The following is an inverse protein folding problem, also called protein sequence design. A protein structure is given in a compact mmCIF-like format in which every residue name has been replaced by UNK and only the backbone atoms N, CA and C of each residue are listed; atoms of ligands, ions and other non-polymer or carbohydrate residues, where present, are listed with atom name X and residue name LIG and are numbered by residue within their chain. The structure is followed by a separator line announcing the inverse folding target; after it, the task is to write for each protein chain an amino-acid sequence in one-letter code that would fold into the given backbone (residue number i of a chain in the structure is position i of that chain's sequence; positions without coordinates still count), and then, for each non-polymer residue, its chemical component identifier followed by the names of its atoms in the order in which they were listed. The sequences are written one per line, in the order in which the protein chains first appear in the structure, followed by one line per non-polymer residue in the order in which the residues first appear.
data_IF_240174291345
#
_entry.id   IF_240174291345
#
_cell.length_a   1.000
_cell.length_b   1.000
_cell.length_c   1.000
_cell.angle_alpha   90.00
_cell.angle_beta   90.00
_cell.angle_gamma   90.00
#
_symmetry.space_group_name_H-M   'P 1'
#
loop_
_entity.id
_entity.type
_entity.pdbx_description
1 polymer ?
#
# COMPACT_ATOMS: atom_id res chain seq x y z
N UNK A 1 13.35 12.52 13.92
CA UNK A 1 12.21 12.55 14.26
C UNK A 1 11.55 14.00 14.43
N UNK A 2 12.42 14.64 14.97
CA UNK A 2 12.01 16.13 14.40
C UNK A 2 11.11 16.86 13.29
N UNK A 3 11.50 16.27 11.97
CA UNK A 3 10.80 16.57 11.06
C UNK A 3 9.34 15.61 10.75
N UNK A 4 8.92 14.35 11.09
CA UNK A 4 8.43 13.65 11.09
C UNK A 4 7.16 14.64 12.15
N UNK A 5 7.54 15.30 13.80
CA UNK A 5 6.82 15.93 14.41
C UNK A 5 6.01 16.74 13.33
N UNK A 6 7.12 17.68 13.17
CA UNK A 6 6.49 19.19 12.23
C UNK A 6 5.92 18.47 11.70
N UNK A 7 5.69 17.60 10.12
CA UNK A 7 4.30 17.20 9.24
C UNK A 7 3.28 16.88 9.81
N UNK A 8 3.56 15.88 11.01
CA UNK A 8 2.32 15.31 11.44
C UNK A 8 1.98 16.56 11.96
N UNK A 9 2.34 17.86 12.94
CA UNK A 9 1.61 18.86 13.54
C UNK A 9 1.08 20.27 12.21
N UNK A 10 1.82 19.60 10.65
CA UNK A 10 1.17 20.56 9.68
C UNK A 10 -0.05 20.23 9.48
N UNK A 11 -0.09 18.36 8.97
CA UNK A 11 -1.49 17.68 8.92
C UNK A 11 -2.34 18.41 9.54
N UNK A 12 -2.26 18.15 10.94
CA UNK A 12 -2.97 18.82 11.80
C UNK A 12 -3.37 20.11 11.81
N UNK A 13 -2.72 20.89 11.47
CA UNK A 13 -3.13 22.22 11.53
C UNK A 13 -3.81 22.29 10.45
N UNK A 14 -3.72 21.45 9.11
CA UNK A 14 -4.02 21.61 7.82
C UNK A 14 -5.72 21.34 7.98
N UNK A 15 -5.93 20.25 8.86
CA UNK A 15 -6.74 19.48 9.04
C UNK A 15 -7.75 20.64 10.06
N UNK A 16 -7.35 21.07 10.96
CA UNK A 16 -8.03 21.92 11.73
C UNK A 16 -8.44 23.43 11.15
N UNK A 17 -7.47 23.75 10.21
CA UNK A 17 -7.73 25.09 9.35
C UNK A 17 -8.86 24.77 8.10
N UNK A 18 -9.32 23.57 7.64
CA UNK A 18 -10.59 23.00 7.43
C UNK A 18 -11.39 22.42 8.19
N UNK A 19 -11.32 22.42 9.58
CA UNK A 19 -12.35 22.92 10.42
C UNK A 19 -13.03 24.01 10.54
N UNK A 20 -13.63 24.67 9.70
CA UNK A 20 -14.55 25.84 9.78
C UNK A 20 -15.60 25.41 11.05
N UNK A 21 -15.48 25.69 12.32
CA UNK A 21 -16.77 25.98 12.88
C UNK A 21 -17.83 26.20 12.53
N UNK A 22 -18.83 25.21 12.87
CA UNK A 22 -20.41 25.62 12.29
C UNK A 22 -20.57 27.16 12.57
N UNK A 23 -20.67 28.46 12.00
CA UNK A 23 -21.60 29.65 12.69
C UNK A 23 -22.87 28.71 12.08
N UNK A 24 -23.33 27.85 13.32
CA UNK A 24 -24.82 27.37 13.41
C UNK A 24 -25.52 28.61 13.67
N UNK A 25 -26.17 29.48 12.74
CA UNK A 25 -26.83 30.36 12.51
C UNK A 25 -28.09 29.12 12.48
N UNK A 26 -29.10 29.13 13.65
CA UNK A 26 -29.99 27.80 13.33
C UNK A 26 -31.13 28.51 12.70
N UNK A 27 -31.62 28.42 11.69
CA UNK A 27 -32.17 28.95 10.89
C UNK A 27 -33.85 28.52 11.34
N UNK A 28 -34.20 29.38 11.72
CA UNK A 28 -35.64 29.31 12.62
C UNK A 28 -36.70 28.79 11.64
N UNK A 29 -36.18 29.03 10.12
CA UNK A 29 -37.32 28.37 8.78
C UNK A 29 -37.51 27.39 9.14
N UNK A 30 -37.05 26.24 9.53
CA UNK A 30 -37.45 24.63 9.44
C UNK A 30 -38.52 24.93 11.05
N UNK A 31 -38.22 25.33 12.12
CA UNK A 31 -39.60 25.25 13.14
C UNK A 31 -40.50 26.20 12.44
N UNK A 32 -40.44 27.27 11.79
CA UNK A 32 -41.40 28.07 11.17
C UNK A 32 -42.22 27.23 9.63
N UNK A 33 -41.52 26.72 9.19
CA UNK A 33 -42.43 25.88 7.75
C UNK A 33 -43.10 25.00 8.89
N UNK A 34 -42.18 24.03 9.75
CA UNK A 34 -43.32 22.66 10.38
C UNK A 34 -44.28 23.19 11.26
N UNK A 35 -44.11 24.40 12.07
CA UNK A 35 -44.79 24.85 13.27
C UNK A 35 -44.81 24.01 14.36
N UNK A 36 -43.54 23.32 14.12
CA UNK A 36 -43.20 22.32 15.79
C UNK A 36 -41.74 23.44 16.68
N UNK A 37 -41.91 23.42 17.76
CA UNK A 37 -40.89 23.26 18.39
C UNK A 37 -39.32 22.58 18.06
N UNK A 38 -38.50 23.40 18.47
CA UNK A 38 -36.94 22.58 17.97
C UNK A 38 -36.90 21.32 18.81
N UNK A 39 -37.23 20.86 20.02
CA UNK A 39 -37.42 19.45 20.29
C UNK A 39 -38.17 18.74 20.44
N UNK A 40 -39.21 18.92 18.92
CA UNK A 40 -39.43 17.78 17.99
C UNK A 40 -38.78 17.34 17.28
N UNK A 41 -37.69 18.16 16.82
CA UNK A 41 -36.34 17.17 16.16
C UNK A 41 -35.19 17.08 16.83
N UNK A 42 -35.02 18.10 17.68
CA UNK A 42 -33.53 17.67 18.63
C UNK A 42 -33.96 17.20 19.95
N UNK A 43 -32.58 16.62 20.54
CA UNK A 43 -32.51 16.08 21.66
C UNK A 43 -32.89 17.21 22.61
N UNK A 44 -33.06 17.02 23.56
CA UNK A 44 -33.56 18.47 24.54
C UNK A 44 -31.97 18.88 25.44
N UNK A 45 -31.89 20.09 24.83
CA UNK A 45 -30.67 20.73 25.70
C UNK A 45 -29.52 20.50 24.90
N UNK A 46 -29.67 19.37 23.37
CA UNK A 46 -28.70 19.23 22.50
C UNK A 46 -29.28 19.74 21.24
N UNK A 47 -28.12 20.10 19.93
CA UNK A 47 -28.02 19.88 18.77
C UNK A 47 -28.12 18.99 18.21
N UNK A 48 -28.37 17.77 18.28
CA UNK A 48 -28.26 16.44 17.68
C UNK A 48 -29.81 16.32 17.59
N UNK A 49 -30.08 15.26 16.75
CA UNK A 49 -31.49 15.16 16.03
C UNK A 49 -31.27 13.77 16.48
N UNK A 50 -33.02 14.11 17.14
CA UNK A 50 -33.22 12.85 17.36
C UNK A 50 -34.20 11.77 16.46
N UNK A 51 -34.85 10.85 16.70
CA UNK A 51 -34.92 10.08 15.72
C UNK A 51 -36.59 10.71 14.63
N UNK A 52 -36.96 10.85 15.08
CA UNK A 52 -38.02 12.18 14.32
C UNK A 52 -37.08 13.07 13.18
N UNK A 53 -36.35 13.80 14.02
CA UNK A 53 -35.61 14.88 13.25
C UNK A 53 -34.97 14.20 12.34
N UNK A 54 -34.07 13.01 12.58
CA UNK A 54 -33.48 12.17 11.43
C UNK A 54 -34.68 11.78 10.20
N UNK A 55 -35.36 11.48 10.74
CA UNK A 55 -35.96 10.90 9.74
C UNK A 55 -36.92 12.32 8.54
N UNK A 56 -36.84 13.43 9.54
CA UNK A 56 -37.80 14.32 8.53
C UNK A 56 -36.24 15.03 7.74
N UNK A 57 -35.16 14.91 8.35
CA UNK A 57 -33.96 14.93 7.09
C UNK A 57 -33.97 13.97 6.25
N UNK A 58 -34.25 12.65 6.52
CA UNK A 58 -33.65 11.26 5.77
C UNK A 58 -35.52 11.54 4.47
N UNK A 59 -36.52 12.32 4.72
CA UNK A 59 -37.47 12.16 3.82
C UNK A 59 -37.20 13.53 2.81
N UNK A 60 -36.27 14.39 2.52
CA UNK A 60 -35.79 15.43 2.60
C UNK A 60 -36.53 17.06 2.63
N UNK A 61 -37.05 17.05 4.14
CA UNK A 61 -37.32 18.04 4.50
C UNK A 61 -38.78 18.44 4.23
N UNK A 62 -39.45 16.81 4.51
CA UNK A 62 -41.02 16.98 4.38
C UNK A 62 -41.94 16.80 5.80
N UNK A 63 -43.09 17.74 6.10
CA UNK A 63 -43.45 17.88 7.18
C UNK A 63 -45.03 18.03 6.87
N UNK A 64 -46.01 17.13 7.49
CA UNK A 64 -45.39 15.95 8.33
C UNK A 64 -44.76 14.95 8.30
N UNK A 65 -44.31 13.82 8.87
CA UNK A 65 -43.46 12.43 8.63
C UNK A 65 -44.16 11.62 7.86
N UNK A 66 -43.82 11.03 6.60
CA UNK A 66 -44.79 9.71 5.94
C UNK A 66 -43.86 8.61 6.77
N UNK A 67 -44.74 8.67 7.71
CA UNK A 67 -44.51 7.11 8.71
C UNK A 67 -43.22 7.46 9.58
N UNK A 68 -43.15 7.05 10.96
CA UNK A 68 -41.89 7.71 11.95
C UNK A 68 -41.22 5.89 12.26
N UNK A 69 -41.34 5.00 11.41
CA UNK A 69 -40.45 3.88 11.13
C UNK A 69 -39.87 4.12 10.63
N UNK A 70 -38.48 3.34 10.74
CA UNK A 70 -36.77 3.05 9.45
C UNK A 70 -38.08 2.63 8.30
N UNK A 71 -37.93 3.31 7.44
CA UNK A 71 -38.65 3.10 6.06
C UNK A 71 -37.76 1.77 5.33
N UNK A 72 -36.82 1.57 5.77
CA UNK A 72 -35.80 0.27 4.88
C UNK A 72 -36.37 -0.60 5.21
N UNK A 73 -36.18 -1.68 4.10
CA UNK A 73 -36.50 -3.22 4.09
C UNK A 73 -35.77 -3.83 5.00
N UNK A 74 -36.25 -4.42 5.70
CA UNK A 74 -35.39 -6.05 6.34
C UNK A 74 -34.24 -6.27 5.39
N UNK A 75 -34.44 -6.66 3.63
CA UNK A 75 -33.38 -7.04 3.29
C UNK A 75 -32.29 -5.54 3.28
N UNK A 76 -32.54 -4.42 3.20
CA UNK A 76 -31.73 -3.41 3.05
C UNK A 76 -30.92 -3.24 4.37
N UNK A 77 -31.72 -4.10 5.39
CA UNK A 77 -31.13 -3.54 6.71
C UNK A 77 -29.96 -4.33 6.70
N UNK A 78 -29.97 -6.00 6.31
CA UNK A 78 -29.26 -6.97 6.31
C UNK A 78 -27.95 -6.29 5.45
N UNK A 79 -28.43 -6.35 4.05
CA UNK A 79 -27.21 -5.45 3.17
C UNK A 79 -25.90 -4.31 3.55
N UNK A 80 -27.10 -3.68 4.40
CA UNK A 80 -25.99 -2.56 5.21
C UNK A 80 -24.86 -3.57 6.34
N UNK A 81 -25.46 -3.93 6.86
CA UNK A 81 -24.96 -4.46 7.93
C UNK A 81 -24.02 -5.37 7.33
N UNK A 82 -23.72 -6.16 6.64
CA UNK A 82 -23.07 -7.17 6.10
C UNK A 82 -21.93 -6.32 5.37
N UNK A 83 -22.32 -4.99 4.16
CA UNK A 83 -21.48 -4.06 3.62
C UNK A 83 -20.22 -3.03 4.60
N UNK A 84 -21.26 -3.03 6.00
CA UNK A 84 -20.17 -2.22 7.01
C UNK A 84 -19.16 -3.28 7.71
N UNK A 85 -19.83 -4.47 7.93
CA UNK A 85 -18.68 -5.61 8.26
C UNK A 85 -17.79 -5.81 7.26
N UNK A 86 -17.51 -5.91 6.37
CA UNK A 86 -16.94 -6.44 5.02
C UNK A 86 -15.85 -5.01 5.11
N UNK A 87 -16.58 -3.75 5.34
CA UNK A 87 -15.48 -2.62 5.02
C UNK A 87 -14.77 -2.62 6.05
N UNK A 88 -15.37 -3.21 7.09
CA UNK A 88 -14.43 -2.58 8.49
C UNK A 88 -13.60 -4.00 8.87
N UNK A 89 -13.90 -5.17 8.37
CA UNK A 89 -12.86 -6.37 8.39
C UNK A 89 -11.87 -5.50 7.09
N UNK A 90 -11.93 -5.14 6.28
CA UNK A 90 -10.97 -4.55 5.35
C UNK A 90 -10.29 -3.75 5.41
N UNK A 91 -11.10 -2.97 6.45
CA UNK A 91 -9.86 -1.69 6.78
C UNK A 91 -8.91 -1.45 8.08
N UNK A 92 -9.32 -2.99 8.67
CA UNK A 92 -8.59 -3.52 9.96
C UNK A 92 -7.39 -4.13 9.49
N UNK A 93 -7.52 -5.01 7.98
CA UNK A 93 -6.43 -5.73 7.23
C UNK A 93 -5.94 -5.09 6.82
N UNK A 94 -6.20 -3.99 6.37
CA UNK A 94 -5.41 -2.82 5.44
C UNK A 94 -4.49 -1.96 6.82
N UNK A 95 -5.25 -1.65 7.47
CA UNK A 95 -4.20 -0.72 8.60
C UNK A 95 -3.12 -1.62 9.50
N UNK A 96 -3.68 -2.94 9.76
CA UNK A 96 -2.64 -4.08 9.95
C UNK A 96 -1.68 -4.21 8.79
N UNK A 97 -1.57 -3.89 8.10
CA UNK A 97 -0.24 -4.66 6.86
C UNK A 97 0.16 -3.01 6.91
N UNK A 98 -0.19 -1.94 7.09
CA UNK A 98 0.64 -0.78 7.08
C UNK A 98 1.80 -0.96 8.52
N UNK A 99 0.60 -1.15 9.83
CA UNK A 99 1.75 -1.22 10.67
C UNK A 99 2.54 -2.74 10.85
N UNK A 100 1.88 -3.95 10.62
CA UNK A 100 3.33 -4.55 10.04
C UNK A 100 4.33 -4.56 9.34
N UNK A 101 4.53 -3.65 7.87
CA UNK A 101 6.09 -2.70 7.63
C UNK A 101 6.50 -2.40 7.96
N UNK A 102 6.16 -1.48 9.46
CA UNK A 102 7.15 -0.52 9.81
C UNK A 102 7.14 -1.54 11.26
N UNK A 103 6.55 -2.21 11.61
CA UNK A 103 7.29 -3.70 13.00
C UNK A 103 7.84 -4.49 12.23
N UNK A 104 7.89 -4.63 11.27
CA UNK A 104 8.51 -6.32 10.85
C UNK A 104 9.54 -6.08 9.84
N UNK A 105 9.45 -5.28 8.87
CA UNK A 105 10.31 -5.16 7.55
C UNK A 105 11.76 -4.08 8.23
N UNK A 106 12.68 -4.80 8.19
CA UNK A 106 13.88 -4.34 9.02
C UNK A 106 14.50 -3.67 7.33
N UNK A 107 15.42 -2.44 7.37
CA UNK A 107 16.25 -2.30 6.22
C UNK A 107 16.43 -3.21 5.03
N UNK A 108 17.06 -4.38 5.78
CA UNK A 108 18.12 -5.22 4.99
C UNK A 108 17.14 -6.55 4.07
N UNK A 109 15.52 -6.06 4.77
CA UNK A 109 14.72 -7.19 3.90
C UNK A 109 14.15 -6.34 2.64
N UNK A 110 14.70 -5.19 2.23
CA UNK A 110 13.99 -4.54 1.03
C UNK A 110 15.05 -4.63 -0.21
N UNK A 111 16.23 -5.24 -0.04
CA UNK A 111 17.17 -5.89 -0.59
C UNK A 111 16.55 -6.70 -1.53
N UNK A 112 15.66 -8.04 -0.55
CA UNK A 112 15.15 -9.71 -1.63
C UNK A 112 13.98 -8.72 -2.63
N UNK A 113 13.30 -7.51 -2.57
CA UNK A 113 12.22 -7.34 -3.17
C UNK A 113 10.72 -7.85 -2.36
N UNK A 114 9.66 -6.97 -1.86
CA UNK A 114 8.52 -7.23 -1.21
C UNK A 114 7.94 -8.70 -1.91
N UNK A 115 7.13 -9.59 -1.49
CA UNK A 115 6.64 -10.48 -1.62
C UNK A 115 5.45 -10.43 -2.37
N UNK A 116 5.07 -10.97 -3.52
CA UNK A 116 4.35 -11.14 -3.98
C UNK A 116 2.51 -11.18 -3.66
N UNK A 117 2.91 -11.94 -2.44
CA UNK A 117 1.61 -12.03 -1.96
C UNK A 117 0.90 -10.93 -1.42
N UNK A 118 1.55 -10.08 -0.58
CA UNK A 118 1.36 -9.20 0.25
C UNK A 118 0.96 -7.78 -0.86
N UNK A 119 1.23 -7.93 -2.04
CA UNK A 119 1.07 -7.13 -2.65
C UNK A 119 -0.64 -7.41 -3.47
N UNK A 120 -0.89 -8.50 -3.49
CA UNK A 120 -2.43 -9.27 -3.88
C UNK A 120 -3.17 -9.20 -2.56
N UNK A 121 -2.68 -9.37 -1.60
CA UNK A 121 -3.60 -8.57 -0.38
C UNK A 121 -4.29 -6.97 -0.41
N UNK A 122 -2.94 -6.37 -0.56
CA UNK A 122 -3.40 -5.23 -0.75
C UNK A 122 -4.30 -4.86 -1.76
N UNK A 123 -4.18 -5.45 -3.04
CA UNK A 123 -5.41 -4.85 -3.82
C UNK A 123 -6.21 -5.31 -3.58
N UNK A 124 -6.50 -6.85 -3.05
CA UNK A 124 -7.78 -6.87 -2.61
C UNK A 124 -8.61 -6.41 -1.54
N UNK A 125 -7.72 -5.99 -0.80
CA UNK A 125 -8.65 -4.88 0.07
C UNK A 125 -8.82 -3.31 -0.28
N UNK A 126 -7.86 -2.95 -1.37
CA UNK A 126 -8.80 -1.77 -1.73
C UNK A 126 -9.32 -1.93 -2.59
N UNK A 127 -10.11 -2.87 -3.05
CA UNK A 127 -11.22 -3.26 -4.08
C UNK A 127 -12.25 -3.61 -3.29
N UNK A 128 -12.12 -4.31 -2.39
CA UNK A 128 -13.66 -4.28 -0.95
C UNK A 128 -13.81 -2.73 -0.69
N UNK A 129 -12.64 -2.06 0.36
CA UNK A 129 -13.23 -1.11 0.79
C UNK A 129 -13.60 -0.21 -0.21
N UNK A 130 -13.00 0.22 -1.57
CA UNK A 130 -13.57 1.20 -2.73
C UNK A 130 -14.90 0.65 -3.12
N UNK A 131 -15.52 -0.78 -3.29
CA UNK A 131 -16.70 -0.83 -3.57
C UNK A 131 -17.30 -0.86 -2.22
N UNK A 132 -17.83 -1.26 -1.44
CA UNK A 132 -18.23 -1.27 -0.14
C UNK A 132 -18.29 0.21 0.20
N UNK A 133 -17.28 0.88 0.06
CA UNK A 133 -17.32 2.33 0.40
C UNK A 133 -18.33 3.08 -0.51
N UNK A 134 -18.09 2.90 -1.69
CA UNK A 134 -19.35 3.27 -2.96
C UNK A 134 -20.52 3.08 -2.35
N UNK A 135 -21.02 1.50 -2.23
CA UNK A 135 -22.25 1.24 -2.28
C UNK A 135 -22.87 2.09 -0.89
N UNK A 136 -21.90 1.99 0.63
CA UNK A 136 -22.58 2.25 1.68
C UNK A 136 -23.06 4.03 1.32
N UNK A 137 -22.04 4.46 0.84
CA UNK A 137 -21.65 6.18 0.41
C UNK A 137 -22.91 6.72 0.13
N UNK A 138 -23.26 5.73 -1.22
CA UNK A 138 -24.93 6.36 -1.61
C UNK A 138 -26.12 5.71 -1.31
N UNK A 139 -25.80 4.53 -0.34
CA UNK A 139 -27.10 4.32 0.73
C UNK A 139 -27.52 5.25 1.42
N UNK A 140 -26.33 5.83 1.85
CA UNK A 140 -26.63 6.94 3.12
C UNK A 140 -26.56 7.98 2.77
N UNK A 141 -26.46 8.90 1.97
CA UNK A 141 -26.14 9.88 1.30
C UNK A 141 -27.44 9.80 0.38
N UNK A 142 -28.07 9.19 -0.25
CA UNK A 142 -29.29 9.59 -1.13
C UNK A 142 -28.80 10.03 -2.84
N UNK A 143 -28.15 11.24 -2.06
CA UNK A 143 -28.24 11.85 -3.79
C UNK A 143 -26.48 12.77 -3.48
N UNK A 144 -25.36 12.70 -4.29
CA UNK A 144 -24.09 13.20 -4.55
C UNK A 144 -24.11 14.74 -3.91
N UNK A 145 -24.89 15.64 -3.92
CA UNK A 145 -25.27 17.10 -3.56
C UNK A 145 -25.02 16.82 -2.29
N UNK A 146 -25.36 15.65 -1.65
CA UNK A 146 -25.62 16.33 0.07
C UNK A 146 -23.83 15.71 0.52
N UNK A 147 -23.06 15.34 -0.40
CA UNK A 147 -21.26 15.23 -0.37
C UNK A 147 -20.90 16.30 0.12
N UNK A 148 -21.37 17.48 -0.66
CA UNK A 148 -20.71 19.21 -0.31
C UNK A 148 -21.38 19.97 0.72
N UNK A 149 -22.93 19.90 0.28
CA UNK A 149 -23.99 20.51 1.24
C UNK A 149 -24.06 20.36 2.66
N UNK A 150 -23.59 19.13 2.84
CA UNK A 150 -23.95 18.55 4.36
C UNK A 150 -22.27 18.49 4.92
N UNK A 151 -22.41 18.52 6.80
CA UNK A 151 -21.39 18.46 7.43
C UNK A 151 -20.57 17.29 7.19
N UNK A 152 -21.31 16.23 7.34
CA UNK A 152 -21.42 15.07 7.27
C UNK A 152 -20.88 14.42 6.07
N UNK A 153 -20.99 14.94 4.35
CA UNK A 153 -21.09 14.84 3.23
C UNK A 153 -19.29 15.44 3.27
N UNK A 154 -18.67 16.49 3.91
CA UNK A 154 -18.15 16.90 3.53
C UNK A 154 -16.25 16.37 4.34
N UNK A 155 -16.62 16.39 5.41
CA UNK A 155 -15.78 15.40 6.33
C UNK A 155 -15.90 13.95 5.17
N UNK A 156 -16.89 12.99 4.84
CA UNK A 156 -16.82 11.88 4.05
C UNK A 156 -16.11 12.13 2.82
N UNK A 157 -16.50 13.31 2.42
CA UNK A 157 -15.23 13.80 0.68
C UNK A 157 -13.91 14.04 1.13
N UNK A 158 -13.46 14.41 2.23
CA UNK A 158 -11.86 14.41 2.58
C UNK A 158 -11.63 12.97 3.05
N UNK A 159 -12.68 12.07 3.73
CA UNK A 159 -11.97 10.67 3.76
C UNK A 159 -11.92 9.98 2.48
N UNK A 160 -12.81 10.16 1.58
CA UNK A 160 -12.74 9.51 0.19
C UNK A 160 -11.23 10.47 -0.58
N UNK A 161 -10.97 11.82 -0.64
CA UNK A 161 -9.71 11.92 -1.20
C UNK A 161 -8.45 11.44 -0.39
N UNK A 162 -8.41 11.25 0.85
CA UNK A 162 -7.29 10.79 1.39
C UNK A 162 -7.24 8.99 1.31
N UNK A 163 -8.60 8.27 1.24
CA UNK A 163 -8.15 7.14 0.34
C UNK A 163 -7.79 6.68 -0.47
N UNK A 164 -8.05 7.94 -2.09
CA UNK A 164 -7.26 8.01 -3.12
C UNK A 164 -6.07 8.32 -3.30
N UNK A 165 -5.59 8.99 -2.49
CA UNK A 165 -4.18 9.64 -1.85
C UNK A 165 -3.58 8.16 -1.77
N UNK A 166 -3.85 7.37 -0.85
CA UNK A 166 -3.40 6.22 -0.38
C UNK A 166 -3.52 4.86 -1.20
N UNK A 167 -4.44 4.87 -2.23
CA UNK A 167 -4.44 4.17 -3.45
C UNK A 167 -3.70 4.77 -4.57
N UNK A 168 -3.63 5.72 -5.03
CA UNK A 168 -2.18 6.32 -5.80
C UNK A 168 -0.63 6.45 -5.59
N UNK A 169 -0.77 6.11 -4.26
CA UNK A 169 0.54 5.67 -3.51
C UNK A 169 0.87 4.45 -3.43
N UNK A 170 -0.03 3.44 -3.19
CA UNK A 170 -0.11 1.58 -3.49
C UNK A 170 0.31 1.35 -4.95
N UNK A 171 -0.63 2.08 -6.06
CA UNK A 171 -0.14 2.34 -7.71
C UNK A 171 0.92 2.58 -7.77
N UNK A 172 1.47 3.71 -7.25
CA UNK A 172 3.85 4.02 -7.21
C UNK A 172 4.07 2.82 -7.34
N UNK A 173 4.19 2.31 -5.66
CA UNK A 173 5.14 1.66 -5.08
C UNK A 173 4.80 0.21 -6.56
N UNK A 174 3.45 -0.37 -6.43
CA UNK A 174 3.38 -1.35 -7.23
C UNK A 174 3.78 -1.76 -8.80
N UNK A 175 3.68 -0.19 -9.44
CA UNK A 175 4.12 -0.01 -10.70
C UNK A 175 4.70 0.46 -11.18
N UNK A 176 5.48 1.16 -10.14
CA UNK A 176 6.63 2.32 -10.59
C UNK A 176 8.17 1.88 -9.74
N UNK A 177 7.93 1.89 -8.46
CA UNK A 177 8.67 1.77 -7.08
C UNK A 177 9.43 0.18 -7.62
N UNK A 178 8.50 -0.82 -7.77
CA UNK A 178 9.07 -2.25 -7.65
C UNK A 178 9.43 -2.53 -8.47
N UNK A 179 9.13 -2.34 -10.05
CA UNK A 179 9.37 -2.18 -11.61
C UNK A 179 10.95 -1.52 -11.35
N UNK A 180 11.24 -0.63 -11.07
CA UNK A 180 12.70 0.46 -10.79
C UNK A 180 13.56 -1.00 -9.70
N UNK A 181 12.93 -1.46 -8.88
CA UNK A 181 14.09 -2.53 -7.77
C UNK A 181 14.11 -3.69 -8.33
N UNK A 182 13.18 -4.60 -8.99
CA UNK A 182 13.09 -5.75 -9.62
C UNK A 182 14.38 -5.68 -11.00
N UNK A 183 13.80 -4.54 -11.88
CA UNK A 183 14.73 -4.02 -12.83
C UNK A 183 16.30 -3.61 -12.63
N UNK A 184 16.84 -3.43 -11.33
CA UNK A 184 17.95 -3.11 -10.52
C UNK A 184 18.50 -4.42 -9.94
N UNK A 185 17.63 -5.61 -9.16
CA UNK A 185 18.24 -6.69 -8.49
C UNK A 185 17.61 -7.69 -9.43
N UNK A 186 17.88 -8.23 -10.81
CA UNK A 186 17.68 -9.22 -11.51
C UNK A 186 18.66 -10.33 -11.32
N UNK A 187 19.06 -10.41 -10.21
CA UNK A 187 20.36 -11.44 -9.58
C UNK A 187 19.75 -12.82 -8.57
N UNK A 188 18.40 -12.31 -8.96
CA UNK A 188 17.72 -13.70 -8.62
C UNK A 188 17.18 -13.43 -6.62
N UNK A 189 16.42 -14.38 -6.08
CA UNK A 189 16.22 -14.25 -4.43
C UNK A 189 15.55 -16.01 -4.10
N UNK A 190 16.76 -16.66 -3.73
CA UNK A 190 16.49 -17.35 -2.41
C UNK A 190 17.60 -16.90 -1.48
N UNK A 191 16.78 -17.66 -0.08
CA UNK A 191 17.59 -17.04 1.38
C UNK A 191 19.44 -17.65 1.49
N UNK A 192 20.07 -16.35 1.32
CA UNK A 192 21.13 -16.74 1.54
C UNK A 192 21.81 -15.40 2.98
N UNK A 193 23.09 -15.90 3.64
CA UNK A 193 23.57 -15.49 4.32
C UNK A 193 23.92 -14.13 3.72
N UNK A 194 24.12 -12.65 5.16
CA UNK A 194 24.84 -11.33 4.54
C UNK A 194 25.71 -11.41 3.67
N UNK A 195 25.79 -10.37 2.54
CA UNK A 195 27.06 -10.42 1.50
C UNK A 195 28.67 -10.14 2.47
N UNK A 196 28.33 -10.15 3.98
CA UNK A 196 29.52 -10.29 4.45
C UNK A 196 30.16 -11.63 4.86
N UNK A 197 29.74 -12.48 4.66
CA UNK A 197 29.81 -13.62 4.56
C UNK A 197 30.42 -14.47 3.62
N UNK A 198 29.70 -13.97 2.18
CA UNK A 198 29.88 -14.33 1.02
C UNK A 198 31.26 -14.35 0.18
N UNK A 199 31.55 -15.61 -0.37
CA UNK A 199 32.96 -15.38 -0.21
C UNK A 199 32.93 -14.69 -1.87
N UNK A 200 34.42 -13.91 -2.09
CA UNK A 200 34.38 -12.89 -3.36
C UNK A 200 35.04 -13.90 -3.97
N UNK A 201 35.13 -13.81 -5.22
CA UNK A 201 35.73 -13.79 -6.21
C UNK A 201 36.25 -13.05 -7.20
N UNK A 202 37.54 -13.34 -7.39
CA UNK A 202 37.78 -12.44 -8.64
C UNK A 202 37.39 -12.87 -9.98
N UNK A 203 37.40 -11.96 -11.32
CA UNK A 203 37.51 -12.62 -12.72
C UNK A 203 37.90 -14.29 -12.70
N UNK A 204 39.57 -14.01 -12.53
CA UNK A 204 40.63 -14.75 -12.24
C UNK A 204 40.19 -16.47 -11.89
N UNK A 205 39.80 -15.97 -10.72
CA UNK A 205 39.16 -16.99 -9.50
C UNK A 205 38.38 -17.81 -9.99
N UNK A 206 37.12 -17.01 -10.78
CA UNK A 206 35.54 -17.58 -11.26
C UNK A 206 36.57 -18.33 -12.39
N UNK A 207 37.07 -18.19 -13.32
CA UNK A 207 37.68 -18.63 -14.42
C UNK A 207 38.29 -20.12 -13.79
N UNK A 208 38.51 -20.29 -13.00
CA UNK A 208 39.05 -21.46 -12.36
C UNK A 208 38.13 -22.56 -11.96
N UNK A 209 36.67 -22.12 -12.29
CA UNK A 209 35.32 -23.08 -12.19
C UNK A 209 34.85 -23.14 -13.23
N UNK A 210 35.53 -24.00 -14.47
CA UNK A 210 35.74 -23.78 -15.22
C UNK A 210 34.23 -25.49 -15.38
N UNK A 211 34.19 -26.51 -14.55
CA UNK A 211 33.25 -27.90 -14.80
C UNK A 211 34.85 -28.88 -15.15
N UNK A 212 35.93 -28.36 -15.79
CA UNK A 212 36.29 -29.39 -16.39
C UNK A 212 37.35 -30.18 -15.69
N UNK A 213 37.31 -31.38 -15.94
CA UNK A 213 38.57 -32.37 -14.62
C UNK A 213 37.99 -32.48 -13.63
N UNK A 214 37.01 -32.67 -13.28
CA UNK A 214 36.22 -32.66 -11.87
C UNK A 214 36.21 -31.33 -11.19
N UNK A 215 36.60 -30.34 -11.80
CA UNK A 215 36.38 -28.98 -11.19
C UNK A 215 34.55 -28.80 -11.17
N UNK A 216 34.12 -27.86 -9.87
CA UNK A 216 32.84 -27.46 -9.82
C UNK A 216 32.67 -26.37 -11.14
N UNK A 217 31.52 -26.47 -11.12
CA UNK A 217 31.13 -25.36 -12.24
C UNK A 217 30.39 -24.23 -11.85
N UNK A 218 31.13 -22.97 -12.07
CA UNK A 218 30.27 -22.14 -11.79
C UNK A 218 30.11 -20.91 -12.71
N UNK A 219 29.55 -19.62 -12.66
CA UNK A 219 28.83 -18.55 -13.11
C UNK A 219 28.50 -17.61 -12.71
N UNK A 220 28.66 -16.38 -13.36
CA UNK A 220 28.13 -15.14 -12.33
C UNK A 220 26.87 -14.50 -13.38
N UNK A 221 26.06 -13.94 -12.83
CA UNK A 221 25.20 -12.86 -12.99
C UNK A 221 24.90 -11.83 -12.50
N UNK A 222 24.89 -11.07 -13.10
CA UNK A 222 24.55 -9.47 -11.82
C UNK A 222 25.45 -9.45 -10.91
N UNK A 223 27.13 -9.79 -11.09
CA UNK A 223 27.83 -9.80 -9.42
C UNK A 223 27.95 -10.51 -9.07
N UNK A 224 26.89 -11.48 -8.81
CA UNK A 224 26.55 -12.99 -8.08
C UNK A 224 27.15 -14.41 -8.78
N UNK A 225 28.03 -14.91 -7.96
CA UNK A 225 28.66 -16.30 -8.16
C UNK A 225 27.48 -17.36 -7.74
N UNK A 226 26.87 -18.33 -8.89
CA UNK A 226 26.41 -19.62 -8.67
C UNK A 226 26.96 -20.84 -9.05
N UNK A 227 26.70 -21.85 -8.21
CA UNK A 227 26.86 -23.53 -8.41
C UNK A 227 25.88 -24.04 -8.74
N UNK A 228 26.45 -24.11 -10.85
CA UNK A 228 25.52 -24.88 -11.65
C UNK A 228 25.74 -26.21 -11.21
N UNK A 229 27.06 -26.99 -11.17
CA UNK A 229 27.58 -28.06 -10.98
C UNK A 229 26.93 -29.05 -11.17
N UNK A 230 25.24 -28.84 -10.12
CA UNK A 230 24.44 -30.14 -10.14
C UNK A 230 23.39 -30.06 -11.15
N UNK A 231 23.46 -28.97 -12.35
CA UNK A 231 22.54 -29.32 -13.69
C UNK A 231 23.39 -29.60 -14.77
N UNK A 232 22.01 -30.52 -15.05
CA UNK A 232 22.59 -31.61 -15.92
C UNK A 232 22.84 -30.53 -17.60
N UNK A 233 22.46 -29.08 -17.81
CA UNK A 233 22.52 -28.60 -18.88
C UNK A 233 23.73 -27.95 -18.97
N UNK A 234 24.68 -27.94 -17.59
CA UNK A 234 26.18 -27.56 -17.88
C UNK A 234 26.99 -28.70 -17.53
N UNK A 235 26.66 -29.67 -18.38
CA UNK A 235 27.94 -30.82 -18.47
C UNK A 235 29.43 -30.29 -18.51
N UNK A 236 30.07 -30.77 -18.54
CA UNK A 236 31.90 -29.92 -18.35
C UNK A 236 32.15 -29.00 -18.36
N UNK A 237 31.31 -28.02 -17.93
CA UNK A 237 31.45 -26.32 -18.16
C UNK A 237 31.00 -26.19 -19.28
N UNK A 238 29.39 -26.35 -20.45
CA UNK A 238 29.26 -25.96 -21.12
C UNK A 238 28.02 -26.17 -21.35
N UNK A 239 27.13 -24.83 -21.54
CA UNK A 239 25.81 -24.71 -21.29
C UNK A 239 25.50 -24.17 -23.02
N UNK A 240 24.64 -25.29 -23.96
CA UNK A 240 23.70 -25.03 -25.08
C UNK A 240 25.27 -24.97 -26.30
N UNK A 241 26.25 -25.01 -25.97
CA UNK A 241 27.37 -25.19 -27.01
C UNK A 241 27.82 -24.01 -27.12
N UNK A 242 27.64 -22.99 -26.51
CA UNK A 242 27.72 -21.10 -26.39
C UNK A 242 28.19 -20.61 -25.54
N UNK A 243 27.70 -21.41 -24.60
CA UNK A 243 28.66 -20.23 -22.97
C UNK A 243 29.41 -21.96 -22.20
N UNK A 244 30.50 -20.84 -21.42
CA UNK A 244 31.62 -21.43 -20.77
C UNK A 244 30.95 -21.06 -19.26
N UNK A 245 31.53 -22.18 -18.37
CA UNK A 245 31.56 -22.05 -17.33
C UNK A 245 32.38 -21.17 -16.84
N UNK A 246 32.88 -20.35 -15.27
CA UNK A 246 34.25 -19.92 -15.00
C UNK A 246 33.73 -18.42 -15.43
N UNK A 247 32.70 -17.63 -16.01
CA UNK A 247 32.73 -16.72 -16.97
C UNK A 247 31.37 -15.86 -16.34
N UNK A 248 31.40 -14.52 -15.78
CA UNK A 248 30.43 -13.22 -16.32
C UNK A 248 29.06 -13.73 -17.39
N UNK A 249 28.24 -13.86 -17.39
CA UNK A 249 27.14 -14.53 -18.47
C UNK A 249 26.33 -13.64 -18.15
N UNK A 250 26.42 -12.35 -17.47
CA UNK A 250 25.58 -10.77 -17.57
C UNK A 250 24.82 -10.54 -18.49
N UNK A 251 26.12 -10.52 -19.49
CA UNK A 251 24.87 -9.76 -21.02
C UNK A 251 24.74 -10.71 -21.82
N UNK A 252 24.50 -11.97 -21.55
CA UNK A 252 24.14 -12.80 -21.92
C UNK A 252 22.71 -13.60 -21.81
N UNK A 253 22.20 -13.29 -20.75
CA UNK A 253 21.00 -14.03 -20.33
C UNK A 253 19.79 -13.06 -21.19
N UNK A 254 19.82 -11.78 -21.53
CA UNK A 254 19.07 -11.29 -22.28
C UNK A 254 18.58 -12.52 -23.62
N UNK A 255 19.43 -12.89 -24.41
CA UNK A 255 19.68 -13.79 -25.13
C UNK A 255 19.01 -14.97 -25.44
N UNK A 256 18.54 -15.52 -24.01
CA UNK A 256 18.31 -16.92 -23.74
C UNK A 256 17.30 -17.05 -23.75
N UNK A 257 16.70 -18.88 -24.11
CA UNK A 257 15.06 -19.03 -24.18
C UNK A 257 14.75 -18.38 -22.34
N UNK A 258 14.80 -18.21 -21.74
CA UNK A 258 14.69 -18.34 -20.32
C UNK A 258 15.34 -16.97 -19.70
N UNK A 259 14.26 -16.71 -18.45
CA UNK A 259 14.66 -15.72 -17.76
C UNK A 259 15.45 -16.25 -16.40
N UNK A 260 15.85 -14.94 -15.88
CA UNK A 260 16.30 -15.26 -14.54
C UNK A 260 15.61 -16.20 -13.60
N UNK A 261 14.42 -16.94 -13.77
CA UNK A 261 13.78 -17.93 -12.84
C UNK A 261 14.79 -19.30 -12.86
N UNK A 262 15.98 -19.38 -13.82
CA UNK A 262 16.78 -20.78 -13.43
C UNK A 262 17.49 -20.43 -12.38
N UNK A 263 18.35 -19.36 -11.94
CA UNK A 263 18.81 -18.99 -10.79
C UNK A 263 17.89 -19.44 -9.44
N UNK A 264 16.77 -19.47 -9.13
CA UNK A 264 16.10 -20.33 -8.38
C UNK A 264 16.36 -21.81 -8.06
N UNK A 265 16.72 -22.33 -8.94
CA UNK A 265 17.28 -24.03 -9.30
C UNK A 265 18.71 -24.22 -8.34
N UNK A 266 20.01 -23.36 -8.13
CA UNK A 266 20.92 -23.15 -8.44
C UNK A 266 21.50 -22.30 -7.01
N UNK A 267 22.58 -22.95 -6.17
CA UNK A 267 23.34 -22.37 -5.26
C UNK A 267 24.09 -21.36 -5.20
N UNK A 268 24.12 -20.10 -4.60
CA UNK A 268 24.52 -18.91 -4.86
C UNK A 268 26.25 -19.09 -3.91
N UNK A 269 27.16 -19.06 -4.51
CA UNK A 269 28.76 -19.17 -3.65
C UNK A 269 29.60 -17.86 -3.59
N UNK A 270 28.84 -16.98 -3.95
CA UNK A 270 30.13 -16.26 -3.68
C UNK A 270 28.93 -14.52 -4.42
N UNK A 271 30.09 -13.60 -4.20
CA UNK A 271 29.94 -12.23 -5.44
C UNK A 271 31.47 -12.29 -5.82
N UNK A 272 30.92 -11.60 -6.82
CA UNK A 272 32.61 -11.31 -8.22
C UNK A 272 33.06 -10.15 -8.51
N UNK A 273 34.07 -10.15 -7.25
CA UNK A 273 34.40 -8.76 -7.43
C UNK A 273 35.39 -8.36 -8.27
N UNK A 274 34.58 -7.20 -9.27
CA UNK A 274 35.46 -6.53 -10.49
C UNK A 274 36.38 -5.39 -9.82
N UNK A 275 37.49 -5.09 -10.77
CA UNK A 275 38.52 -4.05 -10.01
C UNK A 275 37.84 -2.56 -10.53
N UNK A 276 36.76 -2.89 -10.63
CA UNK A 276 35.90 -1.05 -11.28
C UNK A 276 35.01 -1.09 -9.74
N UNK A 277 35.85 -0.48 -8.66
CA UNK A 277 34.84 0.34 -7.52
C UNK A 277 34.17 1.82 -7.79
N UNK A 278 34.38 2.39 -9.66
CA UNK A 278 33.49 3.34 -9.31
C UNK A 278 31.81 3.34 -9.94
N UNK A 279 30.95 2.01 -10.84
CA UNK A 279 30.65 1.82 -10.61
C UNK A 279 29.32 1.29 -9.55
N UNK A 280 30.19 1.12 -8.82
CA UNK A 280 29.28 0.57 -7.29
C UNK A 280 28.84 1.57 -6.08
N UNK A 281 29.51 3.06 -6.53
CA UNK A 281 29.07 3.61 -5.72
C UNK A 281 27.47 4.84 -5.91
N UNK A 282 27.62 4.69 -7.60
CA UNK A 282 26.38 4.99 -8.18
C UNK A 282 25.07 4.83 -8.04
N UNK A 283 25.16 3.13 -7.80
CA UNK A 283 24.08 1.72 -7.69
C UNK A 283 23.57 2.14 -6.05
N UNK A 284 25.32 1.97 -5.01
CA UNK A 284 24.30 1.90 -3.83
C UNK A 284 23.43 3.47 -3.22
N UNK A 285 24.35 4.56 -4.16
CA UNK A 285 23.30 5.89 -3.81
C UNK A 285 22.09 5.49 -4.67
N UNK A 286 21.69 4.68 -6.02
CA UNK A 286 20.52 4.97 -6.30
C UNK A 286 19.65 4.41 -5.86
N UNK A 287 20.43 2.62 -4.34
CA UNK A 287 19.75 2.25 -4.17
C UNK A 287 19.60 2.85 -2.61
N UNK A 288 20.22 3.47 -1.95
CA UNK A 288 19.43 4.77 -0.86
C UNK A 288 18.62 5.62 -1.28
N UNK A 289 18.71 6.13 -2.23
CA UNK A 289 17.25 6.95 -2.90
C UNK A 289 16.23 6.11 -2.32
N UNK A 290 15.72 5.15 -3.20
CA UNK A 290 15.04 3.88 -3.42
C UNK A 290 14.86 3.97 -2.00
N UNK A 291 15.44 3.51 -0.97
CA UNK A 291 14.97 2.88 0.46
C UNK A 291 14.45 3.82 1.23
N UNK A 292 15.05 5.25 0.91
CA UNK A 292 14.85 6.41 1.47
C UNK A 292 13.43 6.60 1.28
N UNK A 293 13.16 6.75 0.06
CA UNK A 293 11.57 7.21 -0.54
C UNK A 293 10.57 5.90 -0.28
N UNK A 294 11.23 4.54 -0.18
CA UNK A 294 9.95 3.33 0.51
C UNK A 294 9.70 4.00 1.63
N UNK A 295 10.53 4.73 2.87
CA UNK A 295 10.46 4.92 4.14
C UNK A 295 9.99 6.02 4.21
N UNK A 296 10.01 6.84 3.34
CA UNK A 296 8.89 8.40 3.35
C UNK A 296 7.66 7.67 3.10
N UNK A 297 7.69 7.07 1.82
CA UNK A 297 6.27 6.34 1.69
C UNK A 297 5.45 5.63 2.79
N UNK A 298 5.64 5.11 3.29
CA UNK A 298 5.69 4.20 4.25
C UNK A 298 5.23 5.08 5.58
N UNK A 299 5.43 6.04 5.84
CA UNK A 299 5.43 6.82 6.95
C UNK A 299 4.44 8.08 6.35
N UNK A 300 4.06 8.32 5.38
CA UNK A 300 3.03 9.44 4.70
C UNK A 300 2.17 8.25 4.75
N UNK A 301 2.06 7.34 4.52
CA UNK A 301 0.82 6.39 4.40
C UNK A 301 0.35 6.21 5.49
N UNK A 302 0.76 5.92 6.30
CA UNK A 302 0.99 5.60 8.04
C UNK A 302 0.20 7.07 8.22
N UNK A 303 0.52 8.20 8.12
CA UNK A 303 -0.10 9.83 9.09
C UNK A 303 -1.34 9.45 8.13
N UNK A 304 -1.89 9.55 6.17
CA UNK A 304 -2.40 9.32 6.04
C UNK A 304 -4.23 8.67 6.17
N UNK A 305 -3.33 7.66 7.18
CA UNK A 305 -4.49 6.02 7.35
C UNK A 305 -5.19 6.78 8.87
N UNK A 306 -3.95 7.40 9.33
CA UNK A 306 -4.33 8.03 10.78
C UNK A 306 -5.32 9.13 10.57
N UNK A 307 -4.91 10.20 9.34
CA UNK A 307 -5.80 10.68 9.33
C UNK A 307 -7.37 10.55 9.17
N UNK A 308 -7.41 9.44 8.28
CA UNK A 308 -8.76 8.84 8.00
C UNK A 308 -9.32 8.58 9.24
N UNK A 309 -8.90 7.99 10.08
CA UNK A 309 -9.14 7.35 11.43
C UNK A 309 -9.26 8.77 12.08
N UNK A 310 -8.93 9.41 12.41
CA UNK A 310 -9.61 10.78 13.01
C UNK A 310 -10.26 11.57 12.65
N UNK A 311 -11.37 11.84 11.67
CA UNK A 311 -11.83 12.00 10.70
C UNK A 311 -12.97 11.09 11.15
N UNK A 312 -13.09 9.95 11.28
CA UNK A 312 -14.01 9.17 12.16
C UNK A 312 -14.27 9.58 13.52
N UNK A 313 -13.22 10.04 14.16
CA UNK A 313 -13.63 10.69 15.46
C UNK A 313 -13.86 11.90 15.54
N UNK A 314 -14.08 12.71 14.59
CA UNK A 314 -14.88 14.12 14.19
C UNK A 314 -16.55 13.83 13.65
N UNK A 315 -16.63 12.44 13.66
CA UNK A 315 -17.84 12.04 12.75
C UNK A 315 -18.85 12.00 14.51
N UNK A 316 -18.66 12.95 14.87
CA UNK A 316 -20.05 13.15 16.22
C UNK A 316 -20.69 14.09 15.58
N UNK A 317 -22.29 13.06 15.22
CA UNK A 317 -23.28 13.68 14.74
C UNK A 317 -23.99 14.21 16.02
#
# INVERSE_FOLDING_TARGET
MRQRLVLFTLVILFLLLLYRPPSVLARPNFAEQTGEPCITCHVEGSLDLNPTGQAFRQQGYRWPLAGTADSRTPFRRALETVLRFLHIVAAFSWLGAIFFIHIIIKPKTVEHGIPTAAFRLTWINIIILSVTGIILMFMRLGSIHNLVDTRFGRLLGLKILLFLVLVAAAAFVTLRLNRKLRGASSGGSLALPSEEMMRKFTPEELASYDGKEGRPTYMSHGGIVYDVSGSKLWRLGKHAGRHEAGADLTEDLPFAPHGVQVFERVTRVGVLTSVNEEGHGVNKEHHQRAVKMLHFLANFNLIVALSILFILALWRV
#
